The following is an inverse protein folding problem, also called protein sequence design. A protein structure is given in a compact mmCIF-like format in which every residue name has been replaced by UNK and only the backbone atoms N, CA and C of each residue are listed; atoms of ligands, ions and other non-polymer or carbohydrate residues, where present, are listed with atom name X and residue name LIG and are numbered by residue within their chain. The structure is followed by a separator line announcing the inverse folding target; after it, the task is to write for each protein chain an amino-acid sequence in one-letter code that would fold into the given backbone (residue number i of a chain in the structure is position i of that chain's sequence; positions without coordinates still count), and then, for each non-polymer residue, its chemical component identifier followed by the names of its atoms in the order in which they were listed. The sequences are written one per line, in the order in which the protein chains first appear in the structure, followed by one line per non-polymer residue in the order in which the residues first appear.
data_IF_545570761620
#
_entry.id   IF_545570761620
#
_cell.length_a   1.000
_cell.length_b   1.000
_cell.length_c   1.000
_cell.angle_alpha   90.00
_cell.angle_beta   90.00
_cell.angle_gamma   90.00
#
_symmetry.space_group_name_H-M   'P 1'
#
loop_
_entity.id
_entity.type
_entity.pdbx_description
1 polymer ?
#
# COMPACT_ATOMS: atom_id res chain seq x y z
N UNK A 1 -3.49 10.13 -19.78
CA UNK A 1 -3.21 9.14 -19.88
C UNK A 1 -2.11 8.85 -20.26
N UNK A 2 -0.32 8.74 -20.22
CA UNK A 2 0.56 8.51 -21.16
C UNK A 2 0.70 7.51 -21.37
N UNK A 3 1.21 7.40 -22.55
CA UNK A 3 1.56 5.89 -23.59
C UNK A 3 2.69 5.52 -23.19
N UNK A 4 2.76 4.17 -22.68
CA UNK A 4 3.70 3.22 -22.41
C UNK A 4 4.63 2.55 -23.22
N UNK A 5 4.26 1.95 -24.47
CA UNK A 5 4.50 1.80 -25.27
C UNK A 5 3.61 1.00 -26.53
N UNK A 6 3.98 0.36 -27.11
CA UNK A 6 3.23 -0.80 -28.68
C UNK A 6 3.67 -1.94 -28.31
N UNK A 7 2.94 -3.04 -28.49
CA UNK A 7 2.97 -4.27 -28.86
C UNK A 7 3.77 -4.33 -30.22
N UNK A 8 4.59 -5.31 -30.13
CA UNK A 8 5.57 -5.61 -31.12
C UNK A 8 5.66 -6.90 -31.89
N UNK A 9 5.12 -7.89 -30.42
CA UNK A 9 5.16 -9.21 -31.07
C UNK A 9 3.96 -9.47 -30.30
N UNK A 10 3.20 -10.96 -30.75
CA UNK A 10 2.61 -11.37 -29.51
C UNK A 10 2.03 -13.25 -30.36
N UNK A 11 2.61 -14.02 -28.99
CA UNK A 11 2.13 -15.21 -29.62
C UNK A 11 0.38 -15.64 -28.51
N UNK A 12 -0.67 -16.05 -29.52
CA UNK A 12 -1.67 -16.49 -29.36
C UNK A 12 -2.56 -14.94 -28.89
N UNK A 13 -3.86 -15.30 -28.10
CA UNK A 13 -4.56 -14.31 -27.74
C UNK A 13 -4.67 -13.97 -26.25
N UNK A 14 -4.22 -12.09 -25.63
CA UNK A 14 -4.00 -11.81 -24.90
C UNK A 14 -5.35 -10.84 -24.60
N UNK A 15 -5.66 -10.11 -23.35
CA UNK A 15 -6.82 -9.12 -23.13
C UNK A 15 -5.54 -8.06 -22.75
N UNK A 16 -6.06 -6.77 -22.65
CA UNK A 16 -6.14 -5.49 -22.32
C UNK A 16 -7.05 -5.09 -21.36
N UNK A 17 -7.30 -4.89 -20.09
CA UNK A 17 -8.13 -4.12 -18.87
C UNK A 17 -7.69 -2.93 -19.16
N UNK A 18 -8.64 -1.87 -19.40
CA UNK A 18 -8.01 -0.35 -19.34
C UNK A 18 -8.58 0.22 -17.87
N UNK A 19 -8.21 1.09 -17.62
CA UNK A 19 -8.24 2.14 -16.53
C UNK A 19 -9.64 1.78 -15.96
N UNK A 20 -10.53 1.80 -16.78
CA UNK A 20 -11.90 1.57 -16.40
C UNK A 20 -12.81 0.74 -16.27
N UNK A 21 -11.72 -0.47 -15.80
CA UNK A 21 -12.04 -1.73 -15.88
C UNK A 21 -12.64 -2.82 -17.48
N UNK A 22 -12.62 -2.00 -18.35
CA UNK A 22 -12.95 -2.34 -19.28
C UNK A 22 -12.11 -3.68 -20.36
N UNK A 23 -12.07 -5.15 -20.33
CA UNK A 23 -11.49 -5.58 -20.88
C UNK A 23 -12.10 -6.04 -22.64
N UNK A 24 -10.65 -6.36 -23.29
CA UNK A 24 -10.75 -5.78 -24.97
C UNK A 24 -9.87 -7.20 -25.09
N UNK A 25 -9.68 -7.64 -26.44
CA UNK A 25 -8.74 -8.37 -27.09
C UNK A 25 -7.62 -7.65 -27.32
N UNK A 26 -6.91 -8.03 -26.85
CA UNK A 26 -5.22 -7.51 -27.37
C UNK A 26 -4.83 -7.59 -28.71
N UNK A 27 -4.27 -6.62 -29.47
CA UNK A 27 -3.61 -6.92 -30.87
C UNK A 27 -2.49 -6.06 -31.34
N UNK A 28 -1.61 -7.22 -32.03
CA UNK A 28 -0.24 -6.34 -32.29
C UNK A 28 -0.50 -5.45 -33.24
N UNK A 29 0.41 -4.05 -32.48
CA UNK A 29 0.56 -3.27 -32.69
C UNK A 29 -0.53 -1.98 -32.37
N UNK A 30 -0.75 -2.85 -30.66
CA UNK A 30 -2.03 -1.82 -29.93
C UNK A 30 -1.00 -0.95 -29.00
N UNK A 31 -1.14 0.05 -28.70
CA UNK A 31 -0.98 1.15 -27.89
C UNK A 31 -1.44 0.82 -26.14
N UNK A 32 -0.51 0.64 -25.54
CA UNK A 32 -0.49 0.33 -24.20
C UNK A 32 -0.52 1.91 -23.62
N UNK A 33 -1.36 2.25 -22.23
CA UNK A 33 -1.42 3.82 -21.81
C UNK A 33 -1.16 3.34 -20.21
N UNK A 34 -0.67 4.20 -19.61
CA UNK A 34 -0.44 4.18 -17.90
C UNK A 34 -2.11 3.67 -17.34
N UNK A 35 -1.76 2.80 -16.47
CA UNK A 35 -3.14 2.23 -15.34
C UNK A 35 -3.53 1.25 -16.62
N UNK A 36 -3.51 0.74 -17.51
CA UNK A 36 -4.06 -0.47 -18.31
C UNK A 36 -3.24 -1.76 -18.15
N UNK A 37 -3.90 -2.55 -18.06
CA UNK A 37 -3.75 -4.17 -17.56
C UNK A 37 -3.49 -5.46 -18.74
N UNK A 38 -2.39 -5.66 -18.90
CA UNK A 38 -2.11 -6.97 -19.85
C UNK A 38 -2.64 -8.15 -18.94
N UNK A 39 -3.43 -9.09 -19.40
CA UNK A 39 -3.83 -10.49 -19.05
C UNK A 39 -3.75 -11.24 -20.14
N UNK A 40 -2.59 -11.89 -20.15
CA UNK A 40 -2.05 -13.42 -20.66
C UNK A 40 -2.81 -14.61 -20.39
N UNK A 41 -3.28 -15.98 -21.31
CA UNK A 41 -3.85 -17.09 -21.07
C UNK A 41 -2.81 -18.20 -20.58
N UNK A 42 -2.85 -19.07 -20.94
CA UNK A 42 -2.02 -20.12 -21.12
C UNK A 42 -1.13 -20.35 -22.36
N UNK A 43 -0.11 -20.62 -22.37
CA UNK A 43 0.88 -20.81 -23.55
C UNK A 43 0.81 -19.38 -24.76
N UNK A 44 0.53 -18.19 -23.86
CA UNK A 44 0.47 -17.37 -24.70
C UNK A 44 1.57 -16.20 -24.07
N UNK A 45 2.40 -15.57 -25.46
CA UNK A 45 3.44 -14.49 -24.70
C UNK A 45 3.10 -13.18 -25.76
N UNK A 46 3.71 -12.11 -25.50
CA UNK A 46 3.36 -10.78 -26.00
C UNK A 46 4.67 -9.96 -25.38
N UNK A 47 5.14 -9.55 -26.54
CA UNK A 47 6.26 -8.39 -26.45
C UNK A 47 5.66 -7.08 -26.73
N UNK A 48 6.38 -6.33 -25.50
CA UNK A 48 6.11 -5.07 -25.58
C UNK A 48 6.98 -3.81 -25.44
N UNK A 49 7.02 -3.34 -26.58
CA UNK A 49 8.25 -2.41 -26.80
C UNK A 49 7.66 -0.91 -25.81
N UNK A 50 8.25 -0.61 -25.23
CA UNK A 50 8.09 0.72 -24.23
C UNK A 50 8.41 1.91 -25.10
N UNK A 51 8.09 2.98 -24.65
CA UNK A 51 8.14 4.31 -25.47
C UNK A 51 9.83 4.84 -25.55
N UNK A 52 11.18 4.21 -24.64
CA UNK A 52 12.42 4.06 -24.48
C UNK A 52 12.68 3.53 -25.51
N UNK A 53 12.28 2.59 -25.69
CA UNK A 53 12.70 1.57 -26.83
C UNK A 53 12.81 -0.11 -26.42
N UNK A 54 12.97 -0.08 -25.37
CA UNK A 54 13.10 -1.29 -24.35
C UNK A 54 12.15 -2.23 -24.84
N UNK A 55 12.30 -3.88 -24.96
CA UNK A 55 11.44 -4.70 -25.42
C UNK A 55 11.35 -5.31 -23.79
N UNK A 56 9.77 -5.41 -22.92
CA UNK A 56 9.51 -6.33 -21.94
C UNK A 56 8.29 -7.71 -22.80
N UNK A 57 9.39 -8.79 -22.28
CA UNK A 57 8.76 -10.22 -22.49
C UNK A 57 7.74 -10.54 -21.57
N UNK A 58 6.41 -10.60 -21.86
CA UNK A 58 5.06 -11.22 -20.99
C UNK A 58 5.06 -12.81 -21.47
N UNK A 59 5.37 -13.71 -20.18
CA UNK A 59 5.18 -15.41 -20.56
C UNK A 59 3.60 -15.28 -20.71
N UNK A 60 3.19 -16.32 -20.18
CA UNK A 60 2.02 -17.18 -20.12
C UNK A 60 1.74 -17.07 -18.72
N UNK A 61 0.20 -17.03 -18.49
CA UNK A 61 -0.67 -16.60 -17.40
C UNK A 61 0.09 -15.74 -16.42
N UNK A 62 0.12 -14.54 -17.10
CA UNK A 62 0.39 -13.29 -16.41
C UNK A 62 -0.78 -12.38 -16.24
N UNK A 63 -0.67 -11.45 -15.19
CA UNK A 63 -1.26 -10.15 -15.10
C UNK A 63 -0.63 -8.93 -14.88
N UNK A 64 -0.10 -8.28 -15.35
CA UNK A 64 0.66 -6.64 -15.44
C UNK A 64 -0.37 -5.85 -16.12
N UNK A 65 -0.09 -4.72 -14.26
CA UNK A 65 -0.86 -3.34 -14.44
C UNK A 65 0.16 -2.64 -14.91
N UNK A 66 0.15 -1.21 -15.88
CA UNK A 66 0.97 -0.73 -16.07
C UNK A 66 1.27 0.88 -15.59
N UNK A 67 1.13 0.88 -14.18
CA UNK A 67 1.34 1.70 -13.58
C UNK A 67 2.13 3.06 -13.56
N UNK A 68 2.33 4.21 -13.54
CA UNK A 68 3.48 5.45 -13.51
C UNK A 68 5.10 4.86 -13.34
N UNK A 69 4.63 4.45 -12.09
CA UNK A 69 6.15 4.00 -11.46
C UNK A 69 6.76 2.42 -11.75
N UNK A 70 5.91 1.62 -12.80
CA UNK A 70 6.70 0.68 -13.45
C UNK A 70 7.53 1.42 -14.68
N UNK A 71 7.15 2.69 -15.27
CA UNK A 71 8.11 3.12 -16.13
C UNK A 71 9.44 3.75 -16.06
N UNK A 72 9.69 4.05 -14.55
CA UNK A 72 10.81 4.22 -13.49
C UNK A 72 11.31 3.24 -13.29
N UNK A 73 11.10 2.47 -13.27
CA UNK A 73 11.74 1.15 -12.60
C UNK A 73 12.02 0.08 -13.79
N UNK A 74 11.74 0.09 -15.01
CA UNK A 74 12.12 0.53 -16.19
C UNK A 74 13.25 0.70 -16.59
N UNK A 75 13.52 2.09 -16.17
CA UNK A 75 14.99 2.34 -16.50
C UNK A 75 16.45 1.47 -15.88
N UNK A 76 16.60 0.96 -16.38
CA UNK A 76 18.44 0.19 -16.19
C UNK A 76 18.93 1.37 -15.65
N UNK A 77 19.33 1.33 -14.72
CA UNK A 77 20.82 2.60 -14.22
C UNK A 77 22.04 2.23 -15.32
N UNK A 78 21.92 3.20 -16.30
CA UNK A 78 22.52 3.24 -17.30
C UNK A 78 24.04 3.48 -16.96
N UNK A 79 24.49 3.66 -15.81
CA UNK A 79 25.30 3.43 -15.50
C UNK A 79 26.36 2.38 -14.88
N UNK A 80 25.26 1.48 -14.46
CA UNK A 80 26.16 0.15 -13.71
C UNK A 80 26.41 -1.09 -14.40
N UNK A 81 26.09 -0.84 -16.29
CA UNK A 81 26.08 -2.03 -17.02
C UNK A 81 26.61 -1.32 -18.54
N UNK A 82 26.90 -0.05 -18.29
CA UNK A 82 28.09 0.59 -19.04
C UNK A 82 29.19 0.02 -19.31
N UNK A 83 29.47 -1.25 -19.60
CA UNK A 83 30.93 -2.10 -20.28
C UNK A 83 31.77 -1.10 -20.96
N UNK A 84 33.15 -0.04 -21.08
CA UNK A 84 33.65 0.95 -20.94
C UNK A 84 34.00 -0.19 -22.23
N UNK A 85 33.87 -0.03 -23.73
CA UNK A 85 34.26 -0.77 -24.42
C UNK A 85 35.67 -0.39 -24.97
N UNK A 86 36.28 1.06 -24.25
CA UNK A 86 37.83 1.12 -24.88
C UNK A 86 38.71 0.30 -23.77
N UNK A 87 38.08 0.00 -22.78
CA UNK A 87 38.86 -0.79 -21.40
C UNK A 87 38.66 -2.32 -21.95
N UNK A 88 37.95 -2.37 -23.17
CA UNK A 88 38.13 -3.81 -23.86
C UNK A 88 39.13 -4.16 -24.40
N UNK A 89 39.32 -3.24 -25.54
CA UNK A 89 40.24 -3.15 -26.49
C UNK A 89 41.91 -2.95 -25.98
N UNK A 90 41.59 -2.48 -24.81
CA UNK A 90 43.11 -2.20 -24.05
C UNK A 90 43.57 -3.81 -23.31
N UNK A 91 42.26 -4.59 -23.05
CA UNK A 91 42.45 -5.91 -22.29
C UNK A 91 42.93 -6.84 -23.61
N UNK A 92 42.22 -6.78 -24.40
CA UNK A 92 42.48 -7.80 -25.84
C UNK A 92 43.79 -7.29 -26.66
N UNK A 93 44.31 -5.97 -26.62
CA UNK A 93 46.16 -5.83 -26.99
C UNK A 93 46.76 -6.47 -26.10
N UNK A 94 46.47 -5.80 -24.81
CA UNK A 94 47.45 -6.50 -23.61
C UNK A 94 47.65 -8.28 -23.81
N UNK A 95 46.50 -8.74 -23.92
CA UNK A 95 46.68 -10.36 -24.26
C UNK A 95 47.35 -11.00 -25.39
N UNK A 96 47.08 -10.26 -26.38
CA UNK A 96 47.71 -10.58 -27.87
C UNK A 96 49.26 -9.75 -27.85
N UNK A 97 49.57 -9.22 -26.92
CA UNK A 97 51.38 -8.67 -26.70
C UNK A 97 51.92 -9.59 -25.76
N UNK A 98 51.07 -10.40 -25.42
CA UNK A 98 51.99 -11.19 -24.06
C UNK A 98 51.74 -10.56 -22.39
N UNK A 99 51.17 -9.59 -22.20
CA UNK A 99 51.45 -8.16 -21.25
C UNK A 99 50.56 -8.62 -20.21
N UNK A 100 50.83 -7.96 -19.13
CA UNK A 100 50.15 -8.86 -18.02
C UNK A 100 48.77 -7.81 -17.89
N UNK A 101 47.31 -8.07 -17.76
CA UNK A 101 46.49 -7.21 -17.83
C UNK A 101 46.02 -6.47 -16.43
N UNK A 102 46.93 -6.73 -15.22
CA UNK A 102 46.93 -6.15 -14.53
C UNK A 102 48.01 -4.90 -14.58
N UNK A 103 48.92 -4.49 -15.41
CA UNK A 103 49.62 -3.40 -15.27
C UNK A 103 48.73 -2.27 -16.93
N UNK A 104 47.65 -3.12 -17.38
CA UNK A 104 47.35 -1.86 -18.02
C UNK A 104 45.75 -1.43 -18.37
N UNK A 105 45.35 -2.11 -16.53
CA UNK A 105 43.98 -1.46 -16.32
C UNK A 105 44.48 -0.36 -15.17
N UNK A 106 43.97 0.75 -15.20
CA UNK A 106 43.95 1.70 -14.21
C UNK A 106 43.67 0.95 -12.97
N UNK A 107 44.54 0.77 -11.39
CA UNK A 107 43.91 0.52 -10.28
C UNK A 107 43.13 1.10 -10.10
N UNK A 108 41.67 0.81 -10.17
CA UNK A 108 40.00 0.66 -9.94
C UNK A 108 39.90 0.54 -8.73
N UNK A 109 40.58 0.67 -8.02
CA UNK A 109 40.09 0.20 -6.15
C UNK A 109 40.88 1.35 -5.05
N UNK A 110 41.11 2.43 -5.21
CA UNK A 110 41.90 3.45 -4.63
C UNK A 110 41.74 4.95 -4.86
N UNK A 111 41.31 5.45 -5.84
CA UNK A 111 41.29 6.43 -6.41
C UNK A 111 42.01 7.31 -6.17
N UNK A 112 42.44 8.49 -7.21
CA UNK A 112 43.90 9.48 -7.15
C UNK A 112 43.68 10.14 -5.97
N UNK A 113 44.60 10.13 -4.65
CA UNK A 113 45.00 10.40 -3.42
C UNK A 113 44.59 9.62 -2.36
N UNK A 114 44.66 8.52 -1.98
CA UNK A 114 44.46 7.50 -0.87
C UNK A 114 46.13 7.65 -0.43
N UNK A 115 45.88 9.12 0.73
CA UNK A 115 46.78 9.41 1.97
C UNK A 115 47.09 8.33 2.84
N UNK A 116 47.97 7.49 3.21
CA UNK A 116 48.31 6.94 4.18
C UNK A 116 47.69 7.12 5.50
N UNK A 117 46.29 7.72 6.11
CA UNK A 117 45.77 7.40 6.91
C UNK A 117 45.78 6.31 7.50
N UNK A 118 46.75 5.56 8.51
CA UNK A 118 46.14 3.78 8.48
C UNK A 118 44.89 3.46 9.38
N UNK A 119 44.17 4.19 10.02
CA UNK A 119 42.77 3.79 10.53
C UNK A 119 42.16 5.03 10.29
N UNK A 120 41.46 4.73 9.04
CA UNK A 120 40.13 5.22 8.35
C UNK A 120 38.74 5.58 9.13
N UNK A 121 38.90 5.40 9.93
CA UNK A 121 37.95 5.91 10.63
C UNK A 121 37.69 6.90 11.87
N UNK A 122 37.01 7.40 12.42
CA UNK A 122 36.77 8.52 14.11
C UNK A 122 35.28 8.16 14.20
N UNK A 123 35.07 7.41 15.23
CA UNK A 123 33.50 7.22 16.18
C UNK A 123 33.57 8.19 15.67
N UNK A 124 32.07 9.11 16.20
CA UNK A 124 31.61 10.18 16.80
C UNK A 124 31.14 9.61 18.55
N UNK A 125 32.02 9.55 19.23
CA UNK A 125 31.40 9.08 20.54
C UNK A 125 30.21 9.64 20.95
N UNK A 126 28.85 9.04 21.22
CA UNK A 126 27.49 9.89 21.20
C UNK A 126 27.94 9.60 22.50
N UNK A 127 27.69 11.11 23.54
CA UNK A 127 27.71 11.38 24.97
C UNK A 127 25.52 10.57 25.07
N UNK A 128 26.39 9.61 26.11
CA UNK A 128 24.48 9.31 26.48
C UNK A 128 23.82 10.22 26.57
N UNK A 129 22.55 10.68 26.01
CA UNK A 129 21.62 11.57 26.48
C UNK A 129 20.86 10.26 27.86
N UNK A 130 21.21 10.66 28.95
CA UNK A 130 20.86 10.74 30.10
C UNK A 130 19.07 10.66 29.87
N UNK A 131 18.39 9.56 28.93
CA UNK A 131 17.05 9.26 29.34
C UNK A 131 16.60 8.92 30.13
N UNK A 132 16.16 10.40 31.36
CA UNK A 132 15.29 10.04 32.26
C UNK A 132 13.93 9.69 32.29
N UNK A 133 14.20 8.39 32.30
CA UNK A 133 13.27 7.17 32.37
C UNK A 133 11.84 7.79 33.23
N UNK A 134 11.50 8.83 34.10
CA UNK A 134 10.86 9.23 35.29
C UNK A 134 9.95 10.64 34.49
N UNK A 135 10.26 11.13 33.74
CA UNK A 135 9.42 12.53 33.14
C UNK A 135 8.37 12.21 32.59
N UNK A 136 7.64 11.58 33.22
CA UNK A 136 6.38 11.07 32.71
C UNK A 136 5.39 11.14 33.80
N UNK A 137 5.80 12.10 35.19
CA UNK A 137 5.17 12.12 36.00
C UNK A 137 3.51 12.56 36.12
N UNK A 138 2.56 11.50 35.20
CA UNK A 138 1.54 11.45 35.06
C UNK A 138 0.98 11.33 37.00
N UNK A 139 0.28 12.44 37.23
CA UNK A 139 -0.13 12.62 38.40
C UNK A 139 -1.56 12.06 37.99
N UNK A 140 -1.94 10.66 38.17
CA UNK A 140 -3.47 10.21 38.26
C UNK A 140 -3.96 10.44 39.63
N UNK A 141 -4.48 11.35 39.86
CA UNK A 141 -5.31 11.79 41.10
C UNK A 141 -6.40 10.88 41.17
N UNK A 142 -6.23 10.19 41.43
CA UNK A 142 -7.51 8.98 41.96
C UNK A 142 -8.04 9.49 43.24
N UNK A 143 -8.75 10.28 43.86
CA UNK A 143 -9.61 10.39 44.47
C UNK A 143 -10.34 11.90 45.45
N UNK A 144 -10.96 12.04 45.11
CA UNK A 144 -11.94 13.22 46.23
C UNK A 144 -11.82 14.62 45.28
N UNK A 145 -12.87 14.81 45.21
CA UNK A 145 -13.33 16.66 44.41
C UNK A 145 -13.05 17.78 46.05
N UNK A 146 -12.78 18.75 45.15
CA UNK A 146 -12.94 19.90 45.82
C UNK A 146 -13.23 21.44 44.32
N UNK A 147 -14.61 21.50 44.29
CA UNK A 147 -14.33 22.36 43.20
C UNK A 147 -13.93 23.65 43.66
N UNK A 148 -13.17 24.20 42.76
CA UNK A 148 -12.91 25.53 43.00
C UNK A 148 -10.98 26.14 42.22
N UNK A 149 -11.42 25.85 40.97
CA UNK A 149 -10.55 26.94 39.97
C UNK A 149 -11.21 26.97 38.46
N UNK A 150 -11.98 28.47 38.06
CA UNK A 150 -12.51 28.52 37.42
C UNK A 150 -11.86 28.44 35.88
N UNK A 151 -12.83 27.56 35.28
CA UNK A 151 -12.14 27.53 33.67
C UNK A 151 -12.08 28.73 32.93
N UNK A 152 -11.79 29.19 32.04
CA UNK A 152 -11.16 30.21 31.50
C UNK A 152 -12.62 30.24 30.15
N UNK A 153 -13.33 31.23 30.39
CA UNK A 153 -14.50 31.09 28.67
C UNK A 153 -14.12 30.97 27.92
N UNK A 154 -13.51 29.88 27.08
CA UNK A 154 -13.95 29.70 25.90
C UNK A 154 -15.27 29.21 25.59
N UNK A 155 -15.60 30.52 24.40
CA UNK A 155 -16.82 30.21 24.58
C UNK A 155 -17.68 28.91 23.88
N UNK A 156 -18.31 28.67 24.80
CA UNK A 156 -19.38 27.23 24.86
C UNK A 156 -20.15 27.13 23.89
N UNK A 157 -19.81 26.42 22.61
CA UNK A 157 -21.41 25.97 21.83
C UNK A 157 -22.45 26.19 22.47
N UNK A 158 -22.20 25.87 24.42
CA UNK A 158 -23.83 25.92 24.74
C UNK A 158 -24.59 27.09 24.62
N UNK A 159 -24.29 28.40 24.13
CA UNK A 159 -24.91 29.46 24.41
C UNK A 159 -25.84 29.63 23.06
N UNK A 160 -25.60 28.86 21.84
CA UNK A 160 -26.68 28.93 20.82
C UNK A 160 -27.96 28.40 20.78
N UNK A 161 -28.04 27.44 22.08
CA UNK A 161 -29.15 26.50 21.91
C UNK A 161 -30.31 26.43 22.99
N UNK A 162 -30.17 28.41 23.69
CA UNK A 162 -31.32 28.37 24.50
C UNK A 162 -32.32 29.10 23.63
N UNK A 163 -32.61 29.59 21.97
CA UNK A 163 -33.44 29.82 21.18
C UNK A 163 -34.47 28.94 21.09
N UNK A 164 -35.26 28.54 20.86
CA UNK A 164 -36.84 28.24 20.80
C UNK A 164 -36.86 27.27 19.86
N UNK A 165 -36.75 25.60 20.52
CA UNK A 165 -37.28 24.91 20.13
C UNK A 165 -36.82 23.11 21.01
N UNK A 166 -37.53 23.38 22.58
CA UNK A 166 -36.99 22.77 23.66
C UNK A 166 -38.34 21.43 22.86
N UNK A 167 -38.62 20.71 21.79
CA UNK A 167 -39.61 20.13 21.34
C UNK A 167 -38.09 18.46 20.72
N UNK A 168 -37.72 18.19 20.45
CA UNK A 168 -37.37 16.86 20.47
C UNK A 168 -35.84 16.74 20.92
N UNK A 169 -35.29 16.74 22.10
CA UNK A 169 -33.97 15.80 21.52
C UNK A 169 -34.08 14.59 21.92
N UNK A 170 -34.48 13.81 20.47
CA UNK A 170 -34.10 12.81 20.24
C UNK A 170 -33.08 11.95 21.31
N UNK A 171 -33.12 11.61 22.36
CA UNK A 171 -32.00 10.57 22.88
C UNK A 171 -31.74 9.81 22.50
N UNK A 172 -30.46 9.91 21.57
CA UNK A 172 -30.55 8.34 21.33
C UNK A 172 -29.99 7.36 22.01
N UNK A 173 -30.53 6.17 21.33
CA UNK A 173 -30.72 5.23 22.54
C UNK A 173 -30.12 3.72 21.47
N UNK A 174 -29.48 2.98 22.32
CA UNK A 174 -28.73 1.94 21.56
C UNK A 174 -29.44 0.56 21.80
N UNK A 175 -29.27 0.13 20.59
CA UNK A 175 -30.46 -1.09 20.48
C UNK A 175 -29.52 -1.82 21.54
N UNK A 176 -30.98 -2.98 22.36
CA UNK A 176 -30.42 -4.08 23.62
C UNK A 176 -31.15 -5.77 22.59
N UNK A 177 -30.24 -6.25 23.18
CA UNK A 177 -30.44 -7.62 22.43
C UNK A 177 -30.50 -8.67 23.68
N UNK A 178 -31.69 -9.41 24.09
CA UNK A 178 -31.79 -10.48 25.25
C UNK A 178 -32.06 -11.18 24.61
N UNK A 179 -31.09 -12.37 25.43
CA UNK A 179 -31.26 -13.65 24.87
C UNK A 179 -32.15 -14.38 24.86
N UNK A 180 -33.13 -15.24 23.86
CA UNK A 180 -34.49 -16.28 24.15
C UNK A 180 -33.56 -17.22 23.96
N UNK A 181 -34.60 -17.83 25.31
CA UNK A 181 -34.52 -19.26 25.79
C UNK A 181 -35.94 -20.07 25.09
N UNK A 182 -35.35 -21.42 24.26
CA UNK A 182 -36.69 -22.56 23.72
C UNK A 182 -36.06 -23.85 24.17
N UNK A 183 -36.81 -24.56 24.90
CA UNK A 183 -36.17 -26.33 24.19
C UNK A 183 -37.25 -26.98 24.16
N UNK A 184 -37.04 -28.10 23.47
CA UNK A 184 -37.76 -29.02 23.03
C UNK A 184 -37.25 -30.59 23.86
N UNK A 185 -38.25 -31.46 24.05
CA UNK A 185 -38.41 -32.83 24.69
C UNK A 185 -38.01 -34.13 23.55
N UNK A 186 -37.34 -35.05 23.41
CA UNK A 186 -36.86 -36.37 22.58
C UNK A 186 -38.70 -36.57 22.21
N UNK A 187 -40.10 -36.38 22.63
CA UNK A 187 -41.34 -37.01 22.38
C UNK A 187 -42.29 -35.31 21.73
N UNK A 188 -41.49 -35.01 21.87
CA UNK A 188 -42.44 -33.72 21.70
C UNK A 188 -43.25 -33.98 20.17
N UNK A 189 -44.31 -33.08 19.44
CA UNK A 189 -45.21 -33.35 18.31
C UNK A 189 -46.34 -32.26 18.38
N UNK A 190 -45.86 -30.87 17.99
CA UNK A 190 -44.94 -30.90 16.69
C UNK A 190 -43.12 -30.64 17.50
N UNK A 191 -42.40 -30.62 16.46
CA UNK A 191 -40.96 -30.78 17.38
C UNK A 191 -40.13 -28.93 16.61
N UNK A 192 -41.27 -28.04 16.94
CA UNK A 192 -41.03 -26.32 16.23
C UNK A 192 -40.49 -25.26 17.39
N UNK A 193 -39.12 -24.89 17.36
CA UNK A 193 -38.72 -23.58 18.13
C UNK A 193 -39.27 -22.42 17.21
N UNK A 194 -40.02 -21.54 17.52
CA UNK A 194 -40.12 -20.04 17.05
C UNK A 194 -39.61 -19.16 17.90
N UNK A 195 -39.38 -18.34 17.02
CA UNK A 195 -38.90 -17.13 18.21
C UNK A 195 -38.85 -15.96 16.96
N UNK A 196 -39.11 -14.41 17.36
CA UNK A 196 -38.73 -13.05 16.76
C UNK A 196 -37.66 -11.98 17.29
N UNK A 197 -37.36 -11.17 16.37
CA UNK A 197 -36.50 -10.37 16.91
C UNK A 197 -36.02 -9.35 17.32
N UNK A 198 -37.93 -8.75 17.94
CA UNK A 198 -38.28 -7.59 18.83
C UNK A 198 -39.02 -8.02 19.81
N UNK A 199 -39.69 -9.23 19.93
CA UNK A 199 -40.34 -10.04 21.66
C UNK A 199 -39.86 -9.57 22.73
N UNK A 200 -37.94 -9.30 23.31
CA UNK A 200 -37.32 -8.79 24.12
C UNK A 200 -36.36 -7.99 24.16
N UNK A 201 -36.17 -7.72 22.07
CA UNK A 201 -34.78 -7.05 22.08
C UNK A 201 -35.96 -5.24 21.73
N UNK A 202 -34.87 -4.49 22.11
CA UNK A 202 -34.93 -3.06 21.66
C UNK A 202 -33.87 -2.22 20.73
N UNK A 203 -35.08 -1.96 19.56
CA UNK A 203 -34.13 -1.47 18.36
C UNK A 203 -33.18 0.07 18.54
N UNK A 204 -33.79 0.53 19.85
CA UNK A 204 -33.23 1.89 20.24
C UNK A 204 -34.28 3.12 19.21
N UNK A 205 -34.06 4.13 19.94
CA UNK A 205 -34.63 5.80 19.49
C UNK A 205 -34.80 5.84 17.59
N UNK A 206 -34.10 4.80 17.44
CA UNK A 206 -34.25 5.13 15.48
C UNK A 206 -35.61 4.16 15.19
N UNK A 207 -36.86 4.13 16.05
CA UNK A 207 -37.31 3.23 15.31
C UNK A 207 -38.58 3.44 14.54
N UNK A 208 -38.18 2.83 13.23
CA UNK A 208 -39.50 2.76 12.37
C UNK A 208 -40.89 1.82 12.55
N UNK A 209 -41.99 2.22 13.38
CA UNK A 209 -43.01 1.89 14.62
C UNK A 209 -43.28 0.71 13.54
N UNK A 210 -42.87 -0.13 12.31
CA UNK A 210 -43.44 -1.25 11.89
C UNK A 210 -41.89 -1.69 10.77
N UNK A 211 -41.08 -2.96 11.60
CA UNK A 211 -40.42 -3.63 10.87
C UNK A 211 -41.19 -4.48 10.02
N UNK A 212 -40.95 -4.77 9.01
CA UNK A 212 -41.58 -5.39 8.30
C UNK A 212 -40.46 -7.09 8.49
N UNK A 213 -41.44 -8.22 8.71
CA UNK A 213 -41.31 -9.35 9.13
C UNK A 213 -40.91 -10.15 7.91
N UNK A 214 -40.21 -10.24 7.54
CA UNK A 214 -39.71 -11.43 6.37
C UNK A 214 -40.06 -12.72 6.64
#
# INVERSE_FOLDING_TARGET
MALIGKIIAMTGTASLISNNGNQRDLKLGDNIQTADTIKTGAGVEVDLQLANGQVIHIGAEQLIAFADELVDAFIPASLDASVDVATIDTVVKAIEDGKDISEVLEETAAGPGGSSNSYGFSFVDLVRINDDLNNFRFAYEFGSVTPGDTALSGNSFADVINQEDAAEIATDSSPVAVNDSASITEDAAPNTVSGTVLSNDTVGADSNATPTQR
#
